data_IF_276121957954
#
_entry.id   IF_276121957954
#
_cell.length_a   1.000
_cell.length_b   1.000
_cell.length_c   1.000
_cell.angle_alpha   90.00
_cell.angle_beta   90.00
_cell.angle_gamma   90.00
#
_symmetry.space_group_name_H-M   'P 1'
#
loop_
_entity.id
_entity.type
_entity.pdbx_description
1 polymer ?
#
# COMPACT_ATOMS: atom_id res chain seq x y z
N UNK A 1 -10.22 4.59 -17.64
CA UNK A 1 -10.17 3.90 -19.07
C UNK A 1 -9.81 2.46 -18.44
N UNK A 2 -10.16 1.18 -19.02
CA UNK A 2 -9.98 0.10 -18.93
C UNK A 2 -8.43 0.08 -18.63
N UNK A 3 -7.62 0.60 -19.83
CA UNK A 3 -5.86 0.72 -19.75
C UNK A 3 -5.69 1.25 -18.26
N UNK A 4 -6.03 2.04 -17.46
CA UNK A 4 -5.41 2.72 -16.36
C UNK A 4 -6.09 1.56 -14.59
N UNK A 5 -7.24 1.20 -15.28
CA UNK A 5 -8.22 0.94 -14.04
C UNK A 5 -7.28 -0.96 -13.89
N UNK A 6 -6.79 -1.37 -15.33
CA UNK A 6 -5.78 -2.92 -15.45
C UNK A 6 -4.89 -2.33 -14.64
N UNK A 7 -3.49 -1.33 -14.90
CA UNK A 7 -2.34 -0.72 -14.18
C UNK A 7 -2.90 -0.54 -13.04
N UNK A 8 -3.75 -0.12 -12.60
CA UNK A 8 -4.06 0.07 -11.01
C UNK A 8 -4.27 -1.41 -10.52
N UNK A 9 -5.01 -2.01 -11.18
CA UNK A 9 -5.33 -3.56 -10.55
C UNK A 9 -3.90 -4.38 -9.93
N UNK A 10 -2.96 -4.12 -11.54
CA UNK A 10 -1.67 -5.03 -11.21
C UNK A 10 -0.73 -4.05 -10.33
N UNK A 11 -0.73 -3.13 -10.25
CA UNK A 11 0.15 -2.50 -9.12
C UNK A 11 -0.53 -2.79 -7.77
N UNK A 12 -1.64 -2.75 -7.20
CA UNK A 12 -1.93 -3.00 -6.01
C UNK A 12 -2.03 -4.17 -6.11
N UNK A 13 -1.58 -5.91 -6.79
CA UNK A 13 -1.60 -6.96 -6.41
C UNK A 13 -0.16 -7.19 -6.04
N UNK A 14 0.73 -6.77 -7.20
CA UNK A 14 2.06 -6.24 -7.02
C UNK A 14 2.78 -6.22 -5.80
N UNK A 15 1.96 -4.88 -5.12
CA UNK A 15 2.51 -4.05 -4.02
C UNK A 15 1.53 -5.26 -2.68
N UNK A 16 0.70 -5.51 -2.86
CA UNK A 16 0.34 -5.97 -1.58
C UNK A 16 0.37 -7.60 -1.73
N UNK A 17 1.36 -8.23 -2.73
CA UNK A 17 1.79 -9.53 -2.48
C UNK A 17 2.63 -9.36 -1.59
N UNK A 18 3.92 -8.03 -1.98
CA UNK A 18 5.17 -7.80 -1.23
C UNK A 18 4.96 -7.46 0.30
N UNK A 19 3.64 -7.09 1.05
CA UNK A 19 3.29 -6.94 2.00
C UNK A 19 3.29 -8.31 2.43
N UNK A 20 2.51 -8.58 2.15
CA UNK A 20 1.39 -10.06 2.54
C UNK A 20 2.84 -11.10 2.68
N UNK A 21 3.76 -11.21 1.74
CA UNK A 21 4.99 -12.20 1.90
C UNK A 21 6.00 -11.81 2.75
N UNK A 22 6.08 -10.44 3.28
CA UNK A 22 6.70 -9.56 4.32
C UNK A 22 5.93 -10.26 5.34
N UNK A 23 5.02 -10.39 5.54
CA UNK A 23 4.10 -10.67 6.73
C UNK A 23 3.77 -8.97 7.68
N UNK A 24 4.14 -8.19 7.42
CA UNK A 24 3.60 -6.61 7.78
C UNK A 24 4.00 -5.79 6.79
N UNK A 25 3.69 -4.19 7.47
CA UNK A 25 3.73 -2.97 6.59
C UNK A 25 3.58 -1.86 7.57
N UNK A 26 4.77 -0.87 7.57
CA UNK A 26 4.36 0.53 8.01
C UNK A 26 4.12 1.11 7.80
N UNK A 27 3.28 2.29 8.95
CA UNK A 27 2.30 2.95 9.09
C UNK A 27 2.17 3.68 7.33
N UNK A 28 3.16 3.95 7.38
CA UNK A 28 3.86 5.19 5.88
C UNK A 28 2.76 4.15 4.70
N UNK A 29 3.32 2.98 4.90
CA UNK A 29 3.44 1.67 3.68
C UNK A 29 1.64 1.94 3.56
N UNK A 30 0.91 1.58 4.44
CA UNK A 30 -0.48 1.32 4.70
C UNK A 30 -1.07 2.99 4.70
N UNK A 31 -0.72 3.70 4.86
CA UNK A 31 -1.48 5.28 3.97
C UNK A 31 -1.72 5.51 3.05
N UNK A 32 -0.22 5.09 2.86
CA UNK A 32 0.11 5.54 0.69
C UNK A 32 -0.83 4.38 0.11
N UNK A 33 -0.09 2.91 0.50
CA UNK A 33 -1.03 2.11 -0.20
C UNK A 33 -2.61 2.17 -0.58
N UNK A 34 -3.24 2.60 0.80
CA UNK A 34 -4.77 2.97 0.80
C UNK A 34 -4.91 4.04 0.12
N UNK A 35 -4.49 5.22 0.43
CA UNK A 35 -4.66 6.80 -0.30
C UNK A 35 -4.73 7.02 -2.11
N UNK A 36 -3.70 6.11 -2.42
CA UNK A 36 -2.76 6.29 -3.39
C UNK A 36 -3.58 5.04 -5.00
N UNK A 37 -3.66 3.66 -4.13
CA UNK A 37 -3.71 2.69 -4.74
C UNK A 37 -5.23 2.42 -4.66
N UNK A 38 -5.43 1.79 -3.45
CA UNK A 38 -6.94 1.52 -3.03
C UNK A 38 -8.08 2.60 -3.03
N UNK A 39 -8.04 3.08 -2.43
CA UNK A 39 -9.01 4.31 -3.02
C UNK A 39 -9.31 4.73 -4.43
N UNK A 40 -8.46 5.05 -5.36
CA UNK A 40 -8.49 5.67 -6.35
C UNK A 40 -8.78 4.04 -7.28
N UNK A 41 -8.74 3.29 -6.92
CA UNK A 41 -9.14 2.05 -7.93
C UNK A 41 -10.68 1.64 -7.42
N UNK A 42 -11.27 2.12 -6.12
CA UNK A 42 -12.25 1.78 -5.72
C UNK A 42 -13.44 2.30 -6.27
N UNK A 43 -12.96 3.89 -6.51
CA UNK A 43 -13.56 4.94 -7.14
C UNK A 43 -13.87 4.01 -8.92
N UNK A 44 -13.31 3.33 -8.93
CA UNK A 44 -13.89 3.47 -10.33
C UNK A 44 -13.99 1.90 -10.30
N UNK A 45 -14.83 1.31 -9.50
CA UNK A 45 -15.63 0.06 -9.78
C UNK A 45 -14.61 -1.32 -9.97
N UNK A 46 -13.41 -0.95 -9.37
CA UNK A 46 -12.73 -2.36 -9.73
C UNK A 46 -12.79 -3.53 -7.83
N UNK A 47 -12.57 -4.48 -8.60
CA UNK A 47 -12.76 -5.84 -7.68
C UNK A 47 -12.23 -6.69 -8.03
N UNK A 48 -12.58 -7.75 -8.09
CA UNK A 48 -11.69 -9.02 -8.15
C UNK A 48 -10.30 -9.26 -7.11
N UNK A 49 -9.56 -9.73 -7.88
CA UNK A 49 -8.23 -10.36 -7.56
C UNK A 49 -7.47 -9.30 -6.42
N UNK A 50 -7.83 -8.04 -6.86
CA UNK A 50 -6.73 -6.80 -6.20
C UNK A 50 -8.30 -6.64 -5.04
N UNK A 51 -9.10 -6.37 -5.47
CA UNK A 51 -9.82 -6.56 -3.57
C UNK A 51 -9.55 -7.62 -2.77
N UNK A 52 -9.20 -8.73 -3.22
CA UNK A 52 -9.31 -9.92 -2.25
C UNK A 52 -7.72 -9.85 -1.67
N UNK A 53 -7.26 -9.24 -2.43
CA UNK A 53 -5.29 -8.84 -1.90
C UNK A 53 -5.49 -7.72 -0.92
N UNK A 54 -6.29 -6.40 -1.40
CA UNK A 54 -6.17 -5.78 -0.20
C UNK A 54 -6.73 -6.12 0.92
N UNK A 55 -8.27 -6.78 0.89
CA UNK A 55 -8.72 -7.56 2.35
C UNK A 55 -7.49 -7.99 3.17
N UNK A 56 -6.78 -8.88 2.72
CA UNK A 56 -5.96 -9.59 3.00
C UNK A 56 -4.29 -8.91 3.66
N UNK A 57 -4.39 -7.53 2.96
CA UNK A 57 -3.70 -6.39 3.66
C UNK A 57 -3.39 -6.11 4.78
N UNK A 58 -4.69 -5.61 4.64
CA UNK A 58 -6.01 -4.79 6.19
C UNK A 58 -5.52 -5.49 6.75
N UNK A 59 -5.22 -7.14 7.33
CA UNK A 59 -4.98 -8.00 7.93
C UNK A 59 -3.91 -7.98 8.87
N UNK A 60 -2.93 -7.54 7.95
CA UNK A 60 -1.65 -7.50 8.45
C UNK A 60 -1.03 -7.18 9.65
N UNK A 61 -0.10 -7.10 10.00
CA UNK A 61 0.17 -5.89 11.45
C UNK A 61 0.87 -4.86 10.44
N UNK A 62 -0.06 -4.16 11.34
CA UNK A 62 0.72 -2.46 10.68
C UNK A 62 1.88 -1.85 11.70
N UNK A 63 3.04 -1.37 11.72
CA UNK A 63 3.82 -1.29 12.47
C UNK A 63 5.03 0.09 12.15
N UNK A 64 5.19 0.84 13.66
CA UNK A 64 5.59 2.30 13.00
C UNK A 64 6.44 2.22 12.36
N UNK A 65 6.49 3.62 11.13
CA UNK A 65 7.05 3.55 10.49
C UNK A 65 9.00 3.93 10.71
N UNK A 66 9.81 3.27 10.40
CA UNK A 66 10.88 3.24 11.19
C UNK A 66 11.51 4.87 10.06
N UNK A 67 12.02 5.89 11.36
CA UNK A 67 12.51 6.92 11.14
C UNK A 67 14.02 7.16 11.58
N UNK A 68 14.54 7.85 10.44
CA UNK A 68 16.37 8.06 10.86
C UNK A 68 16.67 8.91 11.95
N UNK A 69 17.40 8.68 12.51
CA UNK A 69 17.64 9.20 14.15
C UNK A 69 18.01 11.06 12.97
N UNK A 70 17.45 11.94 14.24
CA UNK A 70 17.00 13.47 14.27
C UNK A 70 18.58 13.63 13.58
N UNK A 71 18.50 14.13 12.40
CA UNK A 71 19.48 14.99 11.69
C UNK A 71 19.82 16.26 13.25
N UNK A 72 20.95 15.62 13.03
CA UNK A 72 21.24 16.80 13.64
C UNK A 72 21.63 17.79 13.28
N UNK A 73 22.02 18.63 13.72
CA UNK A 73 21.71 19.70 12.89
C UNK A 73 22.85 20.34 12.96
N UNK A 74 23.03 20.28 12.82
CA UNK A 74 24.05 20.16 13.01
C UNK A 74 24.99 20.91 12.56
N UNK A 75 24.97 21.36 13.33
CA UNK A 75 25.60 21.99 13.14
C UNK A 75 25.69 22.14 12.98
N UNK A 76 25.88 22.12 13.26
CA UNK A 76 25.72 22.12 12.95
C UNK A 76 25.42 21.94 12.66
#
# INVERSE_FOLDING_TARGET
>A
SRLLLGMAHDRIVYVGKTYLHRGFLTLDEYEDFMKYLVEPYSEFGGNGLAEKIVNEVKNLPVVPTPRPPAKRKTNG
#
